data_IF_665929481071
#
_entry.id   IF_665929481071
#
_cell.length_a   1.000
_cell.length_b   1.000
_cell.length_c   1.000
_cell.angle_alpha   90.00
_cell.angle_beta   90.00
_cell.angle_gamma   90.00
#
_symmetry.space_group_name_H-M   'P 1'
#
loop_
_entity.id
_entity.type
_entity.pdbx_description
1 polymer ?
#
# COMPACT_ATOMS: atom_id res chain seq x y z
N UNK A 1 -3.56 -6.70 4.28
CA UNK A 1 -3.04 -7.00 2.50
C UNK A 1 -4.37 -8.12 2.08
N UNK A 2 -4.79 -8.68 2.91
CA UNK A 2 -6.02 -9.84 2.14
C UNK A 2 -7.01 -8.54 1.73
N UNK A 3 -6.98 -7.63 2.64
CA UNK A 3 -8.16 -6.44 2.24
C UNK A 3 -7.98 -5.86 1.01
N UNK A 4 -6.39 -4.97 0.69
CA UNK A 4 -6.24 -4.86 -0.86
C UNK A 4 -6.24 -5.60 -1.74
N UNK A 5 -6.10 -6.86 -1.53
CA UNK A 5 -6.40 -7.95 -2.82
C UNK A 5 -8.19 -8.10 -2.79
N UNK A 6 -8.73 -7.90 -2.06
CA UNK A 6 -10.19 -7.34 -2.21
C UNK A 6 -10.71 -6.14 -2.88
N UNK A 7 -10.24 -4.99 -2.30
CA UNK A 7 -10.44 -4.50 -3.22
C UNK A 7 -9.29 -3.95 -4.44
N UNK A 8 -8.80 -4.69 -5.16
CA UNK A 8 -8.10 -5.03 -6.58
C UNK A 8 -9.30 -5.80 -6.75
N UNK A 9 -9.89 -6.84 -6.41
CA UNK A 9 -11.14 -7.71 -7.07
C UNK A 9 -12.14 -7.04 -7.20
N UNK A 10 -12.92 -6.33 -6.25
CA UNK A 10 -13.94 -6.02 -6.47
C UNK A 10 -14.13 -4.22 -7.27
N UNK A 11 -12.96 -3.91 -6.94
CA UNK A 11 -13.21 -2.13 -7.15
C UNK A 11 -12.09 -2.23 -8.38
N UNK A 12 -11.35 -2.83 -8.69
CA UNK A 12 -9.73 -2.90 -9.79
C UNK A 12 -10.44 -2.88 -11.48
N UNK A 13 -10.18 -2.08 -11.79
CA UNK A 13 -10.30 -1.95 -13.15
C UNK A 13 -9.27 -2.37 -14.11
N UNK A 14 -9.26 -3.54 -15.07
CA UNK A 14 -8.45 -3.57 -15.93
C UNK A 14 -8.75 -2.26 -17.73
N UNK A 15 -7.77 -1.85 -18.07
CA UNK A 15 -7.63 -1.07 -18.90
C UNK A 15 -7.24 -1.36 -20.23
N UNK A 16 -5.92 -1.93 -19.75
CA UNK A 16 -5.17 -3.01 -21.10
C UNK A 16 -4.62 -4.38 -20.56
N UNK A 17 -4.07 -4.99 -21.83
CA UNK A 17 -2.96 -5.98 -21.03
C UNK A 17 -2.23 -5.37 -20.73
N UNK A 18 -1.40 -5.45 -19.03
CA UNK A 18 -0.53 -5.70 -18.11
C UNK A 18 -0.87 -3.72 -17.33
N UNK A 19 -2.00 -3.53 -17.32
CA UNK A 19 -2.74 -2.21 -16.60
C UNK A 19 -3.90 -2.25 -15.85
N UNK A 20 -3.65 -2.51 -14.40
CA UNK A 20 -4.35 -2.14 -13.76
C UNK A 20 -4.96 -0.92 -13.40
N UNK A 21 -6.10 -0.13 -13.04
CA UNK A 21 -6.47 0.82 -13.11
C UNK A 21 -7.11 0.69 -11.29
N UNK A 22 -6.93 1.24 -10.28
CA UNK A 22 -7.08 1.44 -9.22
C UNK A 22 -7.62 2.89 -8.58
N UNK A 23 -7.91 3.71 -9.46
CA UNK A 23 -8.29 4.96 -9.09
C UNK A 23 -9.31 5.35 -7.84
N UNK A 24 -10.08 4.49 -7.03
CA UNK A 24 -11.33 5.12 -6.34
C UNK A 24 -10.93 4.35 -5.08
N UNK A 25 -9.00 4.27 -4.80
CA UNK A 25 -8.56 3.76 -3.27
C UNK A 25 -7.74 3.96 -3.53
N UNK A 26 -6.20 4.01 -4.06
CA UNK A 26 -4.78 4.47 -4.16
C UNK A 26 -4.93 5.56 -4.92
N UNK A 27 -5.21 5.86 -6.06
CA UNK A 27 -4.67 6.98 -6.99
C UNK A 27 -5.54 8.44 -7.14
N UNK A 28 -6.07 8.59 -7.71
CA UNK A 28 -7.26 9.94 -7.42
C UNK A 28 -7.98 9.62 -5.78
N UNK A 29 -8.86 8.66 -6.24
CA UNK A 29 -9.68 8.75 -4.39
C UNK A 29 -8.66 8.14 -3.33
N UNK A 30 -8.55 8.07 -2.58
CA UNK A 30 -7.68 8.10 -1.53
C UNK A 30 -8.65 7.22 -0.24
N UNK A 31 -8.78 5.86 0.19
CA UNK A 31 -8.97 5.38 0.96
C UNK A 31 -8.36 5.11 1.96
N UNK A 32 -8.95 6.36 3.46
CA UNK A 32 -7.77 6.69 4.49
C UNK A 32 -7.66 4.91 5.41
N UNK A 33 -8.37 4.01 5.49
CA UNK A 33 -8.54 2.83 6.71
C UNK A 33 -7.86 1.75 5.21
N UNK A 34 -7.66 1.87 4.45
CA UNK A 34 -6.65 0.96 3.37
C UNK A 34 -5.53 1.55 3.70
N UNK A 35 -5.52 2.50 3.66
CA UNK A 35 -3.68 3.69 3.53
C UNK A 35 -3.08 3.49 5.16
N UNK A 36 -4.01 3.53 5.93
CA UNK A 36 -3.72 3.01 7.42
C UNK A 36 -2.99 1.97 7.69
N UNK A 37 -3.79 0.62 7.40
CA UNK A 37 -3.52 -0.38 7.09
C UNK A 37 -2.12 -1.04 6.53
N UNK A 38 -2.07 -0.43 5.25
CA UNK A 38 -0.63 -0.38 4.48
C UNK A 38 0.44 0.18 5.30
N UNK A 39 0.03 1.20 5.56
CA UNK A 39 1.01 2.15 6.52
C UNK A 39 1.64 0.69 7.76
N UNK A 40 0.70 0.89 7.88
CA UNK A 40 1.07 0.04 9.29
C UNK A 40 1.97 -1.27 9.33
N UNK A 41 1.45 -2.11 8.02
CA UNK A 41 2.22 -3.15 7.71
C UNK A 41 3.47 -3.04 7.05
N UNK A 42 3.55 -2.04 6.35
CA UNK A 42 5.00 -1.36 6.17
C UNK A 42 6.17 -0.94 7.26
N UNK A 43 5.25 -0.36 8.29
CA UNK A 43 6.09 0.04 9.33
C UNK A 43 6.85 -1.10 10.27
N UNK A 44 5.84 -2.39 10.21
CA UNK A 44 6.15 -3.76 10.86
C UNK A 44 7.31 -4.61 9.73
N UNK A 45 7.01 -4.75 8.88
CA UNK A 45 8.11 -4.90 7.97
C UNK A 45 9.44 -4.02 7.48
N UNK A 46 9.50 -3.02 8.19
CA UNK A 46 10.96 -2.35 7.79
C UNK A 46 10.97 -1.71 9.69
N UNK A 47 10.19 -2.36 10.20
CA UNK A 47 10.83 -2.03 11.90
C UNK A 47 12.44 -2.50 12.31
N UNK A 48 12.05 -4.01 11.56
CA UNK A 48 13.71 -4.13 12.07
C UNK A 48 15.14 -4.09 11.48
N UNK A 49 14.52 -2.99 10.23
CA UNK A 49 15.35 -2.63 9.18
C UNK A 49 15.75 -0.73 10.27
N UNK A 50 16.78 -1.30 11.18
CA UNK A 50 17.17 -0.16 11.91
C UNK A 50 18.32 0.49 10.80
N UNK A 51 17.25 1.64 9.63
CA UNK A 51 18.46 2.19 8.69
C UNK A 51 19.18 3.57 9.24
N UNK A 52 18.43 3.64 10.34
CA UNK A 52 19.15 4.86 11.10
C UNK A 52 20.37 4.20 11.64
N UNK A 53 21.94 4.33 11.28
CA UNK A 53 22.53 3.66 11.88
C UNK A 53 23.30 5.42 12.32
N UNK A 54 23.23 6.13 13.54
CA UNK A 54 23.78 7.39 14.48
C UNK A 54 25.11 6.83 14.34
N UNK A 55 25.55 7.55 13.50
CA UNK A 55 27.52 7.96 13.25
C UNK A 55 27.65 9.41 14.48
N UNK A 56 27.54 8.98 15.22
CA UNK A 56 27.84 9.77 15.88
C UNK A 56 28.63 9.02 17.03
N UNK A 57 30.07 8.61 16.76
CA UNK A 57 31.29 8.27 17.50
C UNK A 57 32.18 9.21 17.02
#
# INVERSE_FOLDING_TARGET
MEELVRRIQEEGNVLSEGVLKVDRFITHQVDPKLMEQIGSRFAEVFSQKNYYKSSDD
#
